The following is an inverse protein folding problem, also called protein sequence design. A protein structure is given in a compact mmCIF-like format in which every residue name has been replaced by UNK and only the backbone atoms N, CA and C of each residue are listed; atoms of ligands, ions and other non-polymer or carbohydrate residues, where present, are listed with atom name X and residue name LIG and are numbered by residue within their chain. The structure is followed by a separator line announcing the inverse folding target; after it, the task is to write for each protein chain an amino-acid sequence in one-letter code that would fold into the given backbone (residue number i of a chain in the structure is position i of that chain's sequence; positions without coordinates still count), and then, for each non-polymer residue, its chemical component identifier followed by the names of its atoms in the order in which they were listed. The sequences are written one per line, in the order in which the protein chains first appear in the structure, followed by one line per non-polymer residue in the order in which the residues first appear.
data_IF_543326564050
#
_entry.id   IF_543326564050
#
_cell.length_a   1.000
_cell.length_b   1.000
_cell.length_c   1.000
_cell.angle_alpha   90.00
_cell.angle_beta   90.00
_cell.angle_gamma   90.00
#
_symmetry.space_group_name_H-M   'P 1'
#
loop_
_entity.id
_entity.type
_entity.pdbx_description
1 polymer ?
#
# COMPACT_ATOMS: atom_id res chain seq x y z
N UNK A 1 -37.35 3.04 5.92
CA UNK A 1 -36.83 4.04 6.82
C UNK A 1 -35.97 2.60 7.75
N UNK A 2 -34.66 2.93 7.89
CA UNK A 2 -33.98 1.69 8.44
C UNK A 2 -34.33 1.10 9.97
N UNK A 3 -34.44 -0.25 9.85
CA UNK A 3 -35.10 -0.81 11.05
C UNK A 3 -33.76 -0.93 11.83
N UNK A 4 -33.77 -0.63 13.11
CA UNK A 4 -32.45 -0.33 14.40
C UNK A 4 -32.48 -1.38 14.94
N UNK A 5 -31.73 -1.94 15.70
CA UNK A 5 -31.35 -3.31 16.58
C UNK A 5 -30.42 -3.06 17.51
N UNK A 6 -30.29 -4.26 18.33
CA UNK A 6 -29.61 -4.05 19.56
C UNK A 6 -28.45 -5.12 19.37
N UNK A 7 -27.07 -5.11 19.60
CA UNK A 7 -25.89 -6.02 19.81
C UNK A 7 -25.56 -6.04 21.07
N UNK A 8 -25.64 -7.31 22.09
CA UNK A 8 -24.77 -7.06 22.76
C UNK A 8 -23.43 -7.50 22.77
N UNK A 9 -22.14 -6.73 22.99
CA UNK A 9 -21.07 -6.82 22.79
C UNK A 9 -19.55 -6.68 23.95
N UNK A 10 -18.53 -7.21 24.06
CA UNK A 10 -18.16 -7.05 25.24
C UNK A 10 -17.57 -5.53 25.39
N UNK A 11 -17.18 -4.98 26.80
CA UNK A 11 -17.14 -3.73 27.11
C UNK A 11 -15.74 -3.59 26.02
N UNK A 12 -15.19 -3.95 26.24
CA UNK A 12 -13.77 -3.42 25.47
C UNK A 12 -13.89 -3.27 23.63
N UNK A 13 -14.81 -4.21 23.21
CA UNK A 13 -14.90 -4.18 21.84
C UNK A 13 -16.09 -2.97 21.94
N UNK A 14 -17.23 -2.22 22.36
CA UNK A 14 -17.99 -1.47 22.44
C UNK A 14 -16.50 0.20 22.65
N UNK A 15 -15.67 0.05 23.54
CA UNK A 15 -14.76 1.10 23.71
C UNK A 15 -13.85 1.25 22.64
N UNK A 16 -13.07 0.02 22.20
CA UNK A 16 -12.47 0.44 20.59
C UNK A 16 -13.17 0.41 19.33
N UNK A 17 -14.82 0.02 19.17
CA UNK A 17 -15.23 1.05 18.27
C UNK A 17 -15.68 2.30 18.49
N UNK A 18 -15.99 2.65 19.60
CA UNK A 18 -16.37 4.42 19.91
C UNK A 18 -15.19 4.83 19.95
N UNK A 19 -13.78 4.86 20.12
CA UNK A 19 -12.48 5.11 19.45
C UNK A 19 -12.46 5.65 18.20
N UNK A 20 -12.56 4.76 17.37
CA UNK A 20 -12.63 4.99 16.09
C UNK A 20 -13.69 5.27 15.12
N UNK A 21 -15.03 5.78 15.87
CA UNK A 21 -15.80 6.60 15.24
C UNK A 21 -15.65 7.62 15.33
N UNK A 22 -15.13 7.99 16.81
CA UNK A 22 -14.58 9.65 17.44
C UNK A 22 -13.44 9.87 16.44
N UNK A 23 -12.02 9.07 16.05
CA UNK A 23 -11.66 9.30 15.14
C UNK A 23 -11.85 9.59 13.75
N UNK A 24 -12.25 9.06 12.87
CA UNK A 24 -12.76 9.17 12.00
C UNK A 24 -14.24 9.53 11.41
N UNK A 25 -14.67 9.94 12.57
CA UNK A 25 -15.84 11.05 12.50
C UNK A 25 -17.10 10.09 11.83
N UNK A 26 -17.45 8.95 11.86
CA UNK A 26 -18.50 7.88 11.14
C UNK A 26 -19.17 7.56 11.98
N UNK A 27 -20.71 6.97 11.91
CA UNK A 27 -21.12 6.83 12.77
C UNK A 27 -20.71 5.39 13.33
N UNK A 28 -20.89 4.69 14.62
CA UNK A 28 -20.45 3.45 15.25
C UNK A 28 -20.80 1.81 14.10
N UNK A 29 -22.25 2.37 13.88
CA UNK A 29 -22.57 1.45 12.91
C UNK A 29 -21.84 1.01 11.16
N UNK A 30 -21.50 2.08 11.16
CA UNK A 30 -20.51 2.12 9.92
C UNK A 30 -19.04 2.03 9.67
N UNK A 31 -18.64 2.01 11.30
CA UNK A 31 -17.39 1.31 11.67
C UNK A 31 -17.52 -0.39 11.05
N UNK A 32 -18.34 -0.57 12.15
CA UNK A 32 -18.78 -1.99 12.20
C UNK A 32 -18.89 -2.82 11.01
N UNK A 33 -20.21 -2.01 9.64
CA UNK A 33 -20.55 -2.57 9.16
C UNK A 33 -18.83 -2.48 7.81
N UNK A 34 -18.03 -1.57 8.04
CA UNK A 34 -17.12 -1.67 7.55
C UNK A 34 -16.08 -2.65 7.19
N UNK A 35 -15.97 -3.37 8.65
CA UNK A 35 -15.01 -4.07 9.31
C UNK A 35 -15.86 -4.98 9.11
N UNK A 36 -16.66 -5.54 8.96
CA UNK A 36 -17.78 -7.40 9.16
C UNK A 36 -17.58 -7.33 7.58
N UNK A 37 -17.79 -6.49 6.43
CA UNK A 37 -17.42 -6.75 4.92
C UNK A 37 -15.56 -7.02 4.91
N UNK A 38 -15.11 -6.70 5.47
CA UNK A 38 -13.52 -6.60 5.35
C UNK A 38 -13.39 -8.27 5.29
N UNK A 39 -13.66 -8.43 7.03
CA UNK A 39 -13.74 -9.93 7.69
C UNK A 39 -14.59 -11.09 6.68
N UNK A 40 -15.51 -10.42 6.11
CA UNK A 40 -16.05 -11.44 5.53
C UNK A 40 -15.50 -11.63 3.81
N UNK A 41 -15.27 -10.72 3.08
CA UNK A 41 -14.51 -10.55 2.26
C UNK A 41 -12.87 -11.43 2.61
N UNK A 42 -12.43 -11.66 3.72
CA UNK A 42 -11.35 -12.64 3.70
C UNK A 42 -11.58 -13.91 3.69
N UNK A 43 -12.79 -14.33 4.68
CA UNK A 43 -13.15 -15.81 5.07
C UNK A 43 -14.15 -16.40 3.60
N UNK A 44 -14.62 -15.61 2.95
CA UNK A 44 -15.48 -16.21 1.99
C UNK A 44 -14.82 -16.69 0.54
N UNK A 45 -13.32 -16.91 0.18
CA UNK A 45 -12.59 -16.56 -0.73
C UNK A 45 -11.64 -18.03 -0.99
N UNK A 46 -12.30 -19.26 -1.36
CA UNK A 46 -11.27 -20.09 -1.57
C UNK A 46 -11.23 -19.51 -3.35
N UNK A 47 -12.11 -18.74 -3.45
CA UNK A 47 -11.81 -18.62 -5.35
C UNK A 47 -10.61 -17.87 -5.99
N UNK A 48 -9.53 -17.72 -5.66
CA UNK A 48 -8.49 -16.88 -5.93
C UNK A 48 -8.04 -17.90 -7.02
N UNK A 49 -8.74 -17.73 -8.56
CA UNK A 49 -8.27 -17.90 -9.67
C UNK A 49 -8.33 -17.08 -10.35
N UNK A 50 -9.04 -15.48 -10.37
CA UNK A 50 -9.29 -14.36 -11.21
C UNK A 50 -8.39 -13.16 -10.62
N UNK A 51 -8.45 -13.19 -8.91
CA UNK A 51 -7.60 -12.31 -8.19
C UNK A 51 -6.39 -12.42 -8.36
N UNK A 52 -5.72 -13.96 -9.07
CA UNK A 52 -3.88 -14.19 -8.88
C UNK A 52 -4.10 -12.92 -10.18
N UNK A 53 -4.30 -12.81 -10.70
CA UNK A 53 -3.78 -12.15 -12.12
C UNK A 53 -3.55 -10.54 -11.22
N UNK A 54 -4.24 -10.09 -11.00
CA UNK A 54 -3.97 -8.77 -9.84
C UNK A 54 -2.85 -8.46 -8.73
N UNK A 55 -2.87 -9.52 -8.31
CA UNK A 55 -2.09 -10.12 -7.09
C UNK A 55 -0.05 -9.89 -7.89
N UNK A 56 -0.58 -11.29 -8.79
CA UNK A 56 0.86 -11.33 -9.52
C UNK A 56 0.98 -10.11 -10.71
N UNK A 57 0.35 -9.06 -11.20
CA UNK A 57 0.66 -7.94 -11.68
C UNK A 57 1.22 -7.04 -11.00
N UNK A 58 0.92 -7.05 -9.77
CA UNK A 58 1.60 -6.26 -8.50
C UNK A 58 2.74 -6.69 -8.00
N UNK A 59 2.76 -8.10 -7.42
CA UNK A 59 4.00 -8.98 -6.94
C UNK A 59 4.98 -8.34 -8.37
N UNK A 60 4.81 -8.33 -9.19
CA UNK A 60 5.58 -8.06 -10.71
C UNK A 60 6.23 -6.79 -10.71
N UNK A 61 5.44 -5.80 -10.26
CA UNK A 61 5.80 -4.12 -10.24
C UNK A 61 6.83 -4.16 -8.39
N UNK A 62 6.16 -4.48 -7.95
CA UNK A 62 7.17 -4.71 -6.20
C UNK A 62 8.65 -5.52 -6.61
N UNK A 63 8.18 -6.30 -7.46
CA UNK A 63 9.65 -6.78 -7.60
C UNK A 63 10.59 -6.43 -8.44
N UNK A 64 10.25 -6.00 -9.96
CA UNK A 64 10.92 -4.72 -10.59
C UNK A 64 11.38 -3.69 -10.07
N UNK A 65 10.70 -3.00 -9.40
CA UNK A 65 11.15 -1.64 -8.16
C UNK A 65 12.08 -1.93 -7.11
N UNK A 66 11.88 -3.43 -6.33
CA UNK A 66 13.01 -3.55 -5.65
C UNK A 66 14.37 -4.07 -6.56
N UNK A 67 14.21 -4.73 -7.24
CA UNK A 67 15.84 -5.34 -7.89
C UNK A 67 16.48 -4.03 -8.66
N UNK A 68 15.64 -2.93 -9.21
CA UNK A 68 16.69 -1.39 -9.70
C UNK A 68 17.00 -0.56 -8.67
N UNK A 69 16.02 -1.11 -7.52
CA UNK A 69 16.14 0.15 -6.32
C UNK A 69 17.19 -0.88 -5.34
N UNK A 70 17.76 -2.18 -5.40
CA UNK A 70 18.71 -2.87 -4.60
C UNK A 70 19.49 -2.20 -5.56
N UNK A 71 19.74 -2.13 -6.99
CA UNK A 71 20.68 -2.38 -7.97
C UNK A 71 21.69 -1.02 -7.62
N UNK A 72 20.69 -0.07 -7.84
CA UNK A 72 20.92 1.15 -7.85
C UNK A 72 21.46 2.17 -6.45
N UNK A 73 20.93 1.38 -5.16
CA UNK A 73 21.58 1.87 -3.76
C UNK A 73 23.26 0.91 -3.56
N UNK A 74 23.44 -0.36 -4.16
CA UNK A 74 24.26 -1.07 -4.20
C UNK A 74 25.55 0.09 -5.34
N UNK A 75 25.40 0.38 -6.46
CA UNK A 75 26.08 0.94 -7.26
C UNK A 75 25.18 2.18 -7.63
N UNK A 76 25.18 3.14 -7.38
CA UNK A 76 24.71 4.20 -7.89
C UNK A 76 25.19 5.05 -9.10
N UNK A 77 25.12 4.50 -9.64
CA UNK A 77 25.96 4.88 -11.85
C UNK A 77 24.27 5.40 -12.50
N UNK A 78 24.62 6.26 -12.97
CA UNK A 78 23.54 7.03 -13.79
C UNK A 78 22.73 5.97 -14.68
N UNK A 79 23.23 4.75 -14.90
CA UNK A 79 21.91 3.96 -15.65
C UNK A 79 21.61 3.14 -14.69
N UNK A 80 22.01 2.76 -13.75
CA UNK A 80 21.00 2.30 -12.54
C UNK A 80 20.13 3.56 -12.11
N UNK A 81 20.58 4.49 -12.05
CA UNK A 81 19.37 5.50 -11.50
C UNK A 81 17.95 5.58 -12.76
N UNK A 82 18.38 5.51 -14.37
CA UNK A 82 17.63 5.83 -15.10
C UNK A 82 16.54 4.07 -15.01
N UNK A 83 17.39 3.50 -14.70
CA UNK A 83 16.55 2.37 -14.56
C UNK A 83 14.91 2.58 -13.00
N UNK A 84 15.85 3.00 -12.33
CA UNK A 84 15.02 3.18 -11.22
C UNK A 84 14.21 3.95 -11.55
N UNK A 85 13.85 5.08 -12.22
CA UNK A 85 13.45 6.60 -12.49
C UNK A 85 12.01 5.80 -13.29
N UNK A 86 12.71 4.51 -14.21
CA UNK A 86 11.84 4.24 -15.56
C UNK A 86 10.64 3.34 -14.69
N UNK A 87 11.41 2.54 -13.77
CA UNK A 87 10.20 1.65 -12.61
C UNK A 87 9.53 2.89 -11.57
N UNK A 88 9.83 3.79 -11.08
CA UNK A 88 9.06 4.86 -11.17
C UNK A 88 8.10 5.52 -11.55
N UNK A 89 8.40 5.48 -13.09
CA UNK A 89 7.19 6.01 -14.12
C UNK A 89 6.34 4.87 -14.41
N UNK A 90 6.58 3.41 -14.33
CA UNK A 90 5.72 2.72 -14.43
C UNK A 90 4.91 2.16 -13.27
N UNK A 91 5.36 3.10 -12.44
CA UNK A 91 4.49 2.50 -10.97
C UNK A 91 3.37 3.68 -11.50
N UNK A 92 3.48 5.09 -11.59
CA UNK A 92 2.47 6.21 -12.02
C UNK A 92 1.75 5.51 -13.20
N UNK A 93 2.18 5.42 -14.19
CA UNK A 93 0.87 5.24 -15.49
C UNK A 93 0.07 3.69 -14.84
N UNK A 94 0.69 2.44 -14.82
CA UNK A 94 0.06 1.28 -14.54
C UNK A 94 -0.83 0.80 -13.12
N UNK A 95 -0.69 1.35 -11.98
CA UNK A 95 -0.92 1.38 -10.76
C UNK A 95 -1.45 2.70 -10.12
N UNK A 96 -0.88 3.85 -10.49
CA UNK A 96 -1.26 5.47 -9.99
C UNK A 96 -0.77 5.73 -8.68
N UNK A 97 0.73 4.74 -8.37
CA UNK A 97 1.46 5.49 -7.57
C UNK A 97 2.06 6.30 -7.73
N UNK A 98 2.53 7.03 -6.73
CA UNK A 98 3.32 8.62 -6.88
C UNK A 98 4.52 8.31 -5.86
N UNK A 99 5.86 8.64 -6.70
CA UNK A 99 6.99 7.66 -5.77
C UNK A 99 8.30 8.65 -6.30
N UNK A 100 8.33 9.75 -6.58
CA UNK A 100 8.59 10.71 -7.06
C UNK A 100 9.43 11.23 -6.20
N UNK A 101 9.70 11.65 -4.55
CA UNK A 101 10.67 11.45 -3.46
C UNK A 101 11.20 10.47 -3.25
N UNK A 102 11.42 9.22 -3.74
CA UNK A 102 12.08 8.31 -4.48
C UNK A 102 13.73 8.54 -5.30
N UNK A 103 12.79 9.19 -6.20
CA UNK A 103 13.95 9.79 -7.42
C UNK A 103 14.55 10.85 -6.91
N UNK A 104 13.99 11.63 -6.03
CA UNK A 104 14.64 13.02 -5.43
C UNK A 104 16.02 12.77 -4.17
N UNK A 105 15.65 11.58 -3.81
CA UNK A 105 16.53 10.88 -2.78
C UNK A 105 17.35 10.31 -3.49
N UNK A 106 16.99 9.92 -3.75
CA UNK A 106 18.16 8.67 -4.94
C UNK A 106 19.11 9.74 -5.85
N UNK A 107 18.57 11.23 -6.36
CA UNK A 107 19.52 11.76 -7.22
C UNK A 107 20.73 12.26 -6.07
N UNK A 108 19.99 12.74 -4.70
CA UNK A 108 20.68 13.32 -3.79
C UNK A 108 21.86 12.67 -3.41
N UNK A 109 21.64 11.38 -3.17
CA UNK A 109 22.28 10.32 -2.65
C UNK A 109 23.47 9.84 -3.99
N UNK A 110 23.51 9.87 -5.17
CA UNK A 110 24.47 9.84 -5.71
C UNK A 110 25.57 10.85 -5.81
N UNK A 111 24.88 12.13 -5.84
CA UNK A 111 25.43 13.03 -5.94
C UNK A 111 26.45 13.74 -4.65
N UNK A 112 26.24 12.62 -3.52
CA UNK A 112 26.51 13.30 -2.19
C UNK A 112 27.68 12.70 -1.93
N UNK A 113 29.43 13.32 -1.83
CA UNK A 113 30.27 12.74 -1.61
C UNK A 113 30.32 12.91 -0.34
N UNK A 114 29.69 13.26 1.09
CA UNK A 114 30.18 13.15 2.17
C UNK A 114 29.04 11.41 3.02
N UNK A 115 30.38 11.09 3.31
CA UNK A 115 30.09 9.80 3.61
C UNK A 115 28.85 9.56 4.47
N UNK A 116 29.15 10.38 5.48
CA UNK A 116 27.91 10.38 7.07
C UNK A 116 26.49 10.86 6.30
N UNK A 117 26.56 11.70 5.31
CA UNK A 117 25.25 12.23 5.03
C UNK A 117 24.65 11.04 3.84
N UNK A 118 25.48 10.25 3.31
CA UNK A 118 25.27 9.39 2.43
C UNK A 118 24.79 7.82 2.87
N UNK A 119 24.97 7.88 4.09
CA UNK A 119 24.62 6.90 5.43
C UNK A 119 22.99 7.02 5.36
N UNK A 120 22.96 8.64 5.95
CA UNK A 120 21.77 8.93 6.04
C UNK A 120 20.97 8.44 4.69
N UNK A 121 20.62 9.24 4.03
CA UNK A 121 20.46 8.99 2.55
C UNK A 121 20.19 7.46 2.33
N UNK A 122 20.81 7.02 2.74
CA UNK A 122 20.77 5.17 2.35
C UNK A 122 19.67 4.82 3.34
N UNK A 123 19.53 5.19 4.28
CA UNK A 123 18.74 4.78 5.15
C UNK A 123 16.74 5.14 5.01
N UNK A 124 17.34 6.65 4.24
CA UNK A 124 15.82 7.70 4.32
C UNK A 124 15.29 7.14 3.06
N UNK A 125 16.14 6.34 1.84
CA UNK A 125 15.70 5.88 0.85
C UNK A 125 14.96 4.53 1.26
N UNK A 126 15.68 3.67 1.89
CA UNK A 126 15.24 2.58 2.67
C UNK A 126 13.37 2.56 2.71
N UNK A 127 13.45 3.81 3.72
CA UNK A 127 12.46 4.14 4.24
C UNK A 127 10.84 5.05 3.48
N UNK A 128 11.63 5.29 2.41
CA UNK A 128 10.69 5.40 1.46
C UNK A 128 10.48 4.75 0.76
N UNK A 129 11.36 3.56 -0.18
CA UNK A 129 11.07 2.55 -0.20
C UNK A 129 10.16 1.36 0.42
N UNK A 130 10.13 1.05 1.49
CA UNK A 130 9.33 0.62 2.36
C UNK A 130 7.78 1.07 2.59
N UNK A 131 7.60 2.73 2.22
CA UNK A 131 6.69 3.26 2.55
C UNK A 131 5.68 3.33 1.08
N UNK A 132 6.38 3.07 -0.40
CA UNK A 132 5.65 2.74 -1.51
C UNK A 132 5.18 1.30 -1.63
N UNK A 133 6.16 0.68 -1.07
CA UNK A 133 5.32 -1.18 -0.89
C UNK A 133 4.45 -1.58 0.02
N UNK A 134 4.10 -0.32 0.92
CA UNK A 134 2.99 -0.61 1.70
C UNK A 134 1.90 -0.05 1.24
N UNK A 135 2.20 1.24 0.51
CA UNK A 135 0.70 1.59 -0.54
C UNK A 135 0.07 0.72 -1.42
N UNK A 136 1.25 0.50 -2.40
CA UNK A 136 1.05 -1.11 -3.21
C UNK A 136 0.26 -2.09 -2.81
N UNK A 137 0.38 -2.70 -1.42
CA UNK A 137 0.44 -3.87 -0.92
C UNK A 137 -1.48 -2.87 -0.35
N UNK A 138 -1.87 -2.03 0.33
CA UNK A 138 -2.85 -1.39 0.65
C UNK A 138 -3.71 -1.15 -0.50
N UNK A 139 -3.43 -0.64 -1.34
CA UNK A 139 -4.47 -0.18 -2.35
C UNK A 139 -5.02 -1.71 -3.21
N UNK A 140 -3.79 -2.59 -3.48
CA UNK A 140 -4.19 -4.13 -4.06
C UNK A 140 -6.01 -4.71 -2.64
N UNK A 141 -5.37 -4.46 -1.27
CA UNK A 141 -6.69 -4.59 -0.54
C UNK A 141 -7.33 -3.85 -0.36
N UNK A 142 -7.56 -3.16 -1.28
CA UNK A 142 -8.57 -2.22 -0.86
C UNK A 142 -9.66 -2.73 -2.51
N UNK A 143 -8.54 -2.31 -2.86
CA UNK A 143 -9.53 -3.24 -4.89
C UNK A 143 -9.83 -4.52 -4.29
N UNK A 144 -9.45 -5.32 -3.83
CA UNK A 144 -10.25 -6.47 -3.45
C UNK A 144 -11.36 -6.91 -2.85
N UNK A 145 -11.43 -5.78 -1.75
CA UNK A 145 -12.53 -5.20 -0.85
C UNK A 145 -13.70 -4.68 -1.87
N UNK A 146 -13.26 -3.51 -2.68
CA UNK A 146 -14.46 -3.18 -3.40
C UNK A 146 -15.02 -3.96 -4.69
N UNK A 147 -14.16 -5.00 -5.18
CA UNK A 147 -14.55 -6.14 -6.15
C UNK A 147 -15.58 -6.96 -5.99
N UNK A 148 -15.77 -7.07 -4.74
CA UNK A 148 -16.91 -7.60 -4.23
C UNK A 148 -18.34 -7.20 -3.80
N UNK A 149 -18.26 -5.52 -4.06
CA UNK A 149 -19.58 -5.06 -3.96
C UNK A 149 -20.18 -4.78 -5.06
N UNK A 150 -19.93 -5.33 -6.75
CA UNK A 150 -19.90 -5.35 -7.25
C UNK A 150 -21.26 -6.24 -7.63
N UNK A 151 -22.86 -6.04 -7.80
CA UNK A 151 -23.24 -7.02 -7.94
C UNK A 151 -23.53 -8.03 -9.42
N UNK A 152 -22.77 -9.26 -9.62
CA UNK A 152 -22.92 -9.54 -10.60
C UNK A 152 -24.35 -9.41 -11.61
N UNK A 153 -24.57 -8.66 -12.44
CA UNK A 153 -25.41 -8.65 -13.66
C UNK A 153 -25.85 -9.68 -14.35
#
# INVERSE_FOLDING_TARGET
MARWTTIKVPVELREMVKHLSEKMGKPQWQILTEAITFYEGFIRSPRVRTSTSNLDKLAWYITKLATSFGAFKENPSDENFEYLKKRVEELRERIGVEADLLLRVAEYYRSTTDESLRKKLRIDMNSIFKQIVKELIVQMMFELVSKEEAPQT
#
